data_IF_258184222606
#
_entry.id   IF_258184222606
#
_cell.length_a   1.000
_cell.length_b   1.000
_cell.length_c   1.000
_cell.angle_alpha   90.00
_cell.angle_beta   90.00
_cell.angle_gamma   90.00
#
_symmetry.space_group_name_H-M   'P 1'
#
loop_
_entity.id
_entity.type
_entity.pdbx_description
1 polymer ?
#
# COMPACT_ATOMS: atom_id res chain seq x y z
N UNK A 1 3.19 6.61 20.00
CA UNK A 1 3.85 5.45 20.01
C UNK A 1 4.44 5.27 21.81
N UNK A 2 4.76 3.58 21.59
CA UNK A 2 4.92 2.80 22.98
C UNK A 2 6.25 3.51 23.45
N UNK A 3 6.96 4.33 22.59
CA UNK A 3 8.90 4.57 23.06
C UNK A 3 8.50 6.18 23.22
N UNK A 4 7.54 6.90 22.97
CA UNK A 4 7.20 8.38 23.31
C UNK A 4 6.22 7.79 24.86
N UNK A 5 5.88 7.05 25.26
CA UNK A 5 5.45 6.84 26.62
C UNK A 5 6.64 6.26 27.42
N UNK A 6 7.25 5.24 26.72
CA UNK A 6 8.55 5.12 27.71
C UNK A 6 9.45 5.70 28.20
N UNK A 7 9.62 6.98 27.43
CA UNK A 7 11.03 7.68 27.64
C UNK A 7 10.60 9.19 27.58
N UNK A 8 9.39 9.44 27.91
CA UNK A 8 8.70 11.03 27.50
C UNK A 8 8.85 11.92 26.91
N UNK A 9 8.87 11.39 25.43
CA UNK A 9 10.23 12.00 24.28
C UNK A 9 8.77 13.18 24.09
N UNK A 10 9.22 14.56 24.18
CA UNK A 10 8.09 15.55 23.22
C UNK A 10 8.13 15.20 21.87
N UNK A 11 6.59 15.46 21.44
CA UNK A 11 6.43 15.64 19.97
C UNK A 11 7.20 16.01 18.99
N UNK A 12 7.61 16.90 19.16
CA UNK A 12 8.72 17.29 18.24
C UNK A 12 9.92 16.92 17.67
N UNK A 13 10.64 16.35 18.86
CA UNK A 13 12.10 15.43 19.19
C UNK A 13 11.57 14.20 18.28
N UNK A 14 10.29 13.16 18.50
CA UNK A 14 10.16 11.84 17.56
C UNK A 14 10.15 12.03 16.21
N UNK A 15 9.31 13.58 15.77
CA UNK A 15 9.38 13.61 14.72
C UNK A 15 10.76 13.89 13.54
N UNK A 16 11.23 14.45 14.10
CA UNK A 16 12.44 14.45 13.79
C UNK A 16 13.41 13.36 13.65
N UNK A 17 13.46 12.48 15.08
CA UNK A 17 14.08 11.21 14.91
C UNK A 17 13.62 10.42 13.83
N UNK A 18 12.17 10.11 13.31
CA UNK A 18 11.41 9.39 12.97
C UNK A 18 11.85 9.57 11.45
N UNK A 19 12.15 10.81 10.95
CA UNK A 19 12.48 11.42 9.41
C UNK A 19 13.94 10.76 9.00
N UNK A 20 14.66 10.58 10.23
CA UNK A 20 16.34 10.53 9.92
C UNK A 20 16.14 8.84 10.26
N UNK A 21 15.26 7.75 10.75
CA UNK A 21 15.30 6.71 10.53
C UNK A 21 14.45 6.19 9.35
N UNK A 22 13.78 6.92 8.77
CA UNK A 22 13.26 6.80 6.67
C UNK A 22 12.38 7.79 6.86
N UNK A 23 11.82 7.75 5.64
CA UNK A 23 10.66 8.93 5.48
C UNK A 23 9.11 8.50 5.44
N UNK A 24 9.34 6.76 5.65
CA UNK A 24 7.83 6.02 5.76
C UNK A 24 7.60 6.33 7.43
N UNK A 25 8.39 6.29 8.40
CA UNK A 25 8.78 6.45 10.03
C UNK A 25 7.28 7.18 10.58
N UNK A 26 7.17 8.90 10.22
CA UNK A 26 6.20 9.12 10.60
C UNK A 26 5.09 8.95 10.48
N UNK A 27 4.58 8.55 9.09
CA UNK A 27 3.23 7.84 8.74
C UNK A 27 3.10 6.98 9.57
N UNK A 28 3.53 5.84 9.98
CA UNK A 28 3.34 4.68 11.10
C UNK A 28 3.41 5.24 12.39
N UNK A 29 4.05 6.10 12.79
CA UNK A 29 4.32 6.90 14.28
C UNK A 29 2.78 7.44 14.05
N UNK A 30 1.76 8.38 13.35
CA UNK A 30 1.28 9.12 13.15
C UNK A 30 -0.81 7.51 12.93
N UNK A 31 -0.28 6.57 12.95
CA UNK A 31 -1.10 5.27 12.08
C UNK A 31 -2.46 5.41 11.87
N UNK A 32 -2.78 6.60 10.86
CA UNK A 32 -4.25 6.76 10.75
C UNK A 32 -4.04 6.68 8.76
N UNK A 33 -5.04 6.81 8.50
CA UNK A 33 -5.11 7.78 7.14
C UNK A 33 -4.11 8.67 7.20
N UNK A 34 -3.68 9.29 6.46
CA UNK A 34 -3.07 10.83 5.98
C UNK A 34 -2.87 11.12 4.29
N UNK A 35 -2.68 12.35 4.25
CA UNK A 35 -2.25 13.19 3.29
C UNK A 35 -0.70 13.36 3.42
N UNK A 36 0.57 12.84 3.00
CA UNK A 36 1.69 12.99 3.40
C UNK A 36 2.49 13.54 2.09
N UNK A 37 2.92 14.98 2.84
CA UNK A 37 3.98 15.50 1.93
C UNK A 37 5.35 15.36 2.43
N UNK A 38 6.39 16.42 1.29
CA UNK A 38 7.54 16.27 1.23
C UNK A 38 8.12 15.14 1.12
N UNK A 39 9.60 15.25 2.25
CA UNK A 39 9.77 13.62 2.15
C UNK A 39 9.18 12.72 3.00
N UNK A 40 8.35 12.77 3.35
CA UNK A 40 7.70 11.91 4.71
C UNK A 40 7.47 12.77 5.57
N UNK A 41 7.97 13.68 6.19
CA UNK A 41 8.16 14.51 7.06
C UNK A 41 6.97 15.29 7.45
N UNK A 42 5.59 15.67 6.50
CA UNK A 42 4.38 16.18 6.74
C UNK A 42 3.50 15.20 7.11
N UNK A 43 2.98 14.96 7.81
CA UNK A 43 1.66 13.72 8.12
C UNK A 43 0.62 14.67 8.22
N UNK A 44 -0.25 14.88 7.71
CA UNK A 44 -1.81 15.17 7.93
C UNK A 44 -2.65 14.21 8.09
N UNK A 45 -3.12 13.37 9.20
CA UNK A 45 -4.12 12.67 9.11
C UNK A 45 -5.57 13.10 8.75
N UNK A 46 -6.22 12.42 7.87
CA UNK A 46 -7.76 12.27 7.54
C UNK A 46 -8.29 11.03 8.20
N UNK A 47 -9.97 11.74 8.36
CA UNK A 47 -10.98 10.93 8.24
C UNK A 47 -11.73 9.76 7.81
N UNK A 48 -10.95 8.77 7.28
CA UNK A 48 -11.68 7.90 6.25
C UNK A 48 -12.41 7.24 7.16
N UNK A 49 -13.80 7.46 7.33
CA UNK A 49 -14.83 6.93 8.23
C UNK A 49 -15.42 6.04 7.51
N UNK A 50 -15.03 4.89 6.38
CA UNK A 50 -15.62 3.73 6.27
C UNK A 50 -14.54 2.41 6.11
N UNK A 51 -15.18 1.42 6.27
CA UNK A 51 -14.04 0.24 6.44
C UNK A 51 -14.16 -0.01 4.48
N UNK A 52 -12.71 0.02 4.53
CA UNK A 52 -12.25 -0.67 3.61
C UNK A 52 -11.78 -2.50 3.70
N UNK A 53 -11.83 -3.14 2.97
CA UNK A 53 -11.81 -4.82 2.76
C UNK A 53 -11.47 -4.80 1.84
N UNK A 54 -10.33 -5.55 0.84
CA UNK A 54 -9.30 -6.12 -0.10
C UNK A 54 -9.14 -7.25 0.14
N UNK A 55 -8.83 -7.83 -1.15
CA UNK A 55 -7.72 -9.05 -1.43
C UNK A 55 -6.80 -8.64 -1.72
N UNK A 56 -5.34 -8.76 -0.94
CA UNK A 56 -4.25 -8.44 -1.18
C UNK A 56 -3.45 -9.78 -1.83
N UNK A 57 -2.68 -9.30 -2.54
CA UNK A 57 -1.91 -10.42 -3.56
C UNK A 57 -0.45 -10.30 -3.23
N UNK A 58 0.47 -11.18 -2.85
CA UNK A 58 2.52 -11.11 -3.12
C UNK A 58 2.13 -11.80 -3.91
N UNK A 59 2.92 -11.24 -5.08
CA UNK A 59 3.60 -12.45 -5.94
C UNK A 59 4.64 -12.61 -5.66
N UNK A 60 5.30 -13.96 -6.17
CA UNK A 60 6.85 -14.84 -6.07
C UNK A 60 7.51 -13.85 -6.65
N UNK A 61 7.63 -12.89 -7.41
CA UNK A 61 7.78 -11.70 -8.47
C UNK A 61 8.45 -10.70 -7.51
N UNK A 62 9.91 -10.52 -7.47
CA UNK A 62 10.61 -9.00 -6.46
C UNK A 62 10.55 -7.74 -7.38
N UNK A 63 10.43 -6.57 -6.79
CA UNK A 63 10.75 -5.56 -6.96
C UNK A 63 11.79 -4.80 -6.15
N UNK A 64 12.96 -4.35 -6.14
CA UNK A 64 13.66 -3.73 -5.64
C UNK A 64 13.42 -2.37 -5.64
N UNK A 65 13.25 -1.47 -4.09
CA UNK A 65 12.23 -0.28 -4.19
C UNK A 65 13.47 0.50 -4.84
N UNK A 66 14.54 0.25 -4.40
CA UNK A 66 15.75 1.34 -5.07
C UNK A 66 15.67 1.52 -6.75
N UNK A 67 15.60 0.06 -6.98
CA UNK A 67 15.35 0.06 -8.36
C UNK A 67 14.08 0.77 -9.06
N UNK A 68 13.05 0.12 -8.62
CA UNK A 68 11.64 1.36 -8.87
C UNK A 68 12.12 3.29 -8.96
N UNK A 69 12.51 3.34 -8.00
CA UNK A 69 12.59 4.96 -7.71
C UNK A 69 13.61 5.13 -9.04
N UNK A 70 14.70 4.68 -9.20
CA UNK A 70 15.62 4.60 -10.31
C UNK A 70 15.24 4.75 -11.63
N UNK A 71 14.25 3.89 -11.87
CA UNK A 71 13.61 3.78 -13.01
C UNK A 71 12.34 4.79 -12.99
N UNK A 72 11.27 5.03 -12.00
CA UNK A 72 10.74 6.39 -12.45
C UNK A 72 11.42 7.25 -12.75
N UNK A 73 12.54 8.06 -12.06
CA UNK A 73 13.36 8.72 -12.63
C UNK A 73 14.05 8.97 -13.90
N UNK A 74 13.96 8.02 -14.63
CA UNK A 74 13.97 7.97 -15.75
C UNK A 74 12.94 7.89 -16.77
N UNK A 75 11.92 7.37 -16.39
CA UNK A 75 10.50 7.79 -17.53
C UNK A 75 10.16 9.07 -16.87
N UNK A 76 9.74 9.56 -17.97
CA UNK A 76 8.81 11.04 -17.91
C UNK A 76 7.70 10.13 -17.91
N UNK A 77 6.91 11.09 -16.91
CA UNK A 77 5.97 11.11 -15.90
C UNK A 77 4.23 11.59 -16.68
N UNK A 78 4.51 11.33 -18.33
CA UNK A 78 3.24 11.92 -18.79
C UNK A 78 1.93 11.11 -18.30
N UNK A 79 2.03 9.54 -18.29
CA UNK A 79 1.02 8.73 -17.93
C UNK A 79 0.56 8.07 -17.15
N UNK A 80 -0.13 9.24 -15.80
CA UNK A 80 -0.61 8.52 -14.76
C UNK A 80 -1.76 7.43 -15.39
N UNK A 81 -2.11 6.80 -14.97
CA UNK A 81 -3.73 5.95 -14.80
C UNK A 81 -4.44 6.47 -13.34
N UNK A 82 -5.41 7.12 -13.23
CA UNK A 82 -6.01 7.58 -12.38
C UNK A 82 -7.31 6.42 -12.46
N UNK A 83 -7.44 5.34 -11.54
CA UNK A 83 -8.87 4.61 -11.52
C UNK A 83 -9.73 4.94 -10.13
N UNK A 84 -10.61 4.86 -10.23
CA UNK A 84 -11.92 5.61 -9.14
C UNK A 84 -12.45 3.75 -8.53
N UNK A 85 -12.34 4.38 -7.09
CA UNK A 85 -13.41 3.21 -6.67
C UNK A 85 -14.62 3.68 -5.75
N UNK A 86 -15.84 3.68 -6.16
CA UNK A 86 -16.45 4.66 -5.98
C UNK A 86 -15.95 6.47 -5.74
N UNK A 87 -15.44 6.89 -4.70
CA UNK A 87 -15.10 8.11 -4.40
C UNK A 87 -13.98 8.54 -4.11
N UNK A 88 -12.88 7.10 -4.32
CA UNK A 88 -11.55 7.43 -3.87
C UNK A 88 -11.22 7.53 -5.43
N UNK A 89 -10.01 8.06 -5.35
CA UNK A 89 -8.94 8.24 -6.48
C UNK A 89 -7.88 7.01 -6.00
N UNK A 90 -7.60 6.00 -6.97
CA UNK A 90 -6.36 5.00 -6.59
C UNK A 90 -5.92 5.63 -7.45
N UNK A 91 -3.89 5.41 -7.47
CA UNK A 91 -3.62 5.71 -9.00
C UNK A 91 -2.19 5.75 -7.59
N UNK A 92 -0.95 4.91 -8.56
CA UNK A 92 0.23 4.80 -8.61
C UNK A 92 1.64 4.67 -9.65
N UNK A 93 2.09 5.80 -9.28
CA UNK A 93 3.51 6.29 -9.94
C UNK A 93 4.44 4.98 -10.06
N UNK A 94 4.54 4.24 -9.63
CA UNK A 94 5.30 3.30 -9.74
C UNK A 94 4.30 2.08 -10.73
N UNK A 95 3.84 1.86 -11.16
CA UNK A 95 3.17 0.99 -11.81
C UNK A 95 3.70 0.91 -13.10
N UNK A 96 4.13 1.97 -13.95
CA UNK A 96 4.90 1.61 -15.12
C UNK A 96 6.33 1.77 -14.67
N UNK A 97 7.13 1.51 -13.98
CA UNK A 97 8.41 1.31 -13.28
C UNK A 97 8.59 0.40 -13.11
N UNK A 98 7.28 -0.52 -12.24
CA UNK A 98 7.40 -1.85 -11.45
C UNK A 98 7.06 -2.60 -12.72
N UNK A 99 6.44 -2.57 -14.19
CA UNK A 99 5.89 -3.45 -15.18
C UNK A 99 7.47 -3.37 -16.18
N UNK A 100 7.75 -2.61 -16.00
CA UNK A 100 9.12 -2.14 -16.86
C UNK A 100 10.61 -3.22 -16.28
N UNK A 101 10.40 -2.91 -15.11
CA UNK A 101 11.31 -4.02 -13.97
C UNK A 101 10.95 -5.31 -14.56
N UNK A 102 9.63 -5.84 -13.69
CA UNK A 102 9.21 -7.16 -13.83
C UNK A 102 7.83 -7.30 -14.52
N UNK A 103 8.15 -7.73 -16.25
CA UNK A 103 6.64 -7.49 -16.97
C UNK A 103 6.02 -8.55 -16.52
N UNK A 104 6.07 -9.75 -15.64
CA UNK A 104 4.73 -10.53 -15.35
C UNK A 104 4.13 -9.85 -14.34
N UNK A 105 4.47 -9.04 -13.68
CA UNK A 105 3.25 -7.98 -12.85
C UNK A 105 2.09 -8.05 -13.98
N UNK A 106 2.42 -7.50 -15.32
CA UNK A 106 1.40 -7.02 -16.11
C UNK A 106 0.40 -8.53 -16.34
N UNK A 107 0.85 -9.42 -16.54
CA UNK A 107 0.52 -10.81 -16.80
C UNK A 107 -0.20 -11.29 -15.41
N UNK A 108 0.02 -11.17 -14.49
CA UNK A 108 -0.14 -11.16 -12.79
C UNK A 108 -1.51 -10.89 -12.40
N UNK A 109 -1.49 -9.46 -12.95
CA UNK A 109 -2.65 -8.31 -12.94
C UNK A 109 -3.96 -8.41 -14.03
N UNK A 110 -3.91 -8.91 -14.87
CA UNK A 110 -4.72 -9.28 -16.40
C UNK A 110 -5.21 -10.52 -15.72
N UNK A 111 -4.23 -11.41 -15.45
CA UNK A 111 -4.89 -12.98 -14.84
C UNK A 111 -6.03 -12.77 -14.00
N UNK A 112 -5.26 -11.96 -12.51
CA UNK A 112 -6.18 -11.51 -11.64
C UNK A 112 -7.62 -11.02 -11.71
N UNK A 113 -7.39 -9.97 -12.81
CA UNK A 113 -8.76 -9.19 -12.77
C UNK A 113 -9.66 -9.72 -14.04
N UNK A 114 -8.83 -11.10 -14.59
CA UNK A 114 -9.95 -12.10 -16.16
C UNK A 114 -10.45 -13.31 -15.24
N UNK A 115 -9.59 -13.16 -14.22
CA UNK A 115 -10.65 -14.65 -13.22
C UNK A 115 -11.86 -13.99 -11.91
N UNK A 116 -10.96 -12.97 -11.80
CA UNK A 116 -11.89 -12.51 -10.20
C UNK A 116 -13.11 -11.23 -10.93
N UNK A 117 -12.94 -10.65 -12.32
CA UNK A 117 -13.56 -9.50 -12.85
C UNK A 117 -13.74 -8.42 -11.69
N UNK A 118 -12.36 -8.02 -11.06
CA UNK A 118 -12.26 -6.98 -9.60
C UNK A 118 -10.93 -6.35 -10.65
N UNK A 119 -10.61 -5.24 -10.36
CA UNK A 119 -9.51 -4.10 -10.55
C UNK A 119 -8.48 -4.42 -9.28
N UNK A 120 -7.31 -4.62 -9.49
CA UNK A 120 -6.40 -4.92 -9.33
C UNK A 120 -5.10 -3.43 -9.28
N UNK A 121 -4.45 -3.05 -8.27
CA UNK A 121 -3.82 -1.76 -8.18
C UNK A 121 -2.33 -2.55 -7.12
N UNK A 122 -1.46 -1.78 -7.83
CA UNK A 122 -0.03 -2.19 -6.95
C UNK A 122 -0.12 -1.41 -5.91
N UNK A 123 0.48 -1.92 -4.69
CA UNK A 123 0.79 -1.61 -3.83
C UNK A 123 2.06 -0.63 -3.27
N UNK A 124 2.51 0.14 -2.63
CA UNK A 124 4.28 0.56 -3.09
C UNK A 124 4.64 0.83 -4.01
N UNK A 125 5.63 0.57 -3.97
CA UNK A 125 7.04 0.29 -4.85
C UNK A 125 6.89 -1.33 -6.19
N UNK A 126 5.90 -1.98 -5.53
CA UNK A 126 5.34 -3.07 -6.11
C UNK A 126 6.51 -4.39 -5.03
N UNK A 127 6.14 -5.63 -5.49
CA UNK A 127 5.44 -6.46 -5.93
C UNK A 127 4.12 -6.68 -5.81
N UNK A 128 3.57 -6.15 -4.47
CA UNK A 128 2.02 -6.72 -4.09
C UNK A 128 1.22 -5.78 -4.68
N UNK A 129 0.08 -6.30 -4.95
CA UNK A 129 -1.15 -5.92 -5.50
C UNK A 129 -2.42 -6.26 -4.64
N UNK A 130 -3.47 -4.84 -4.71
CA UNK A 130 -4.85 -5.46 -4.02
C UNK A 130 -5.88 -5.05 -4.89
N UNK A 131 -6.82 -5.62 -4.36
CA UNK A 131 -8.19 -5.29 -4.89
C UNK A 131 -9.04 -4.80 -3.96
N UNK A 132 -10.02 -3.63 -4.00
CA UNK A 132 -10.93 -3.40 -3.21
C UNK A 132 -12.54 -4.18 -3.35
N UNK A 133 -13.07 -4.43 -2.47
CA UNK A 133 -14.52 -4.46 -2.86
C UNK A 133 -15.25 -4.61 -1.28
N UNK A 134 -16.33 -4.78 -0.93
CA UNK A 134 -17.45 -5.60 -0.34
C UNK A 134 -16.94 -6.66 0.20
N UNK A 135 -16.91 -6.98 2.01
CA UNK A 135 -16.79 -8.36 2.14
C UNK A 135 -17.32 -9.24 1.57
N UNK A 136 -18.72 -9.23 1.15
CA UNK A 136 -19.21 -10.70 0.59
C UNK A 136 -18.71 -11.04 -0.64
N UNK A 137 -18.79 -10.05 -1.72
CA UNK A 137 -17.89 -9.93 -3.03
C UNK A 137 -16.59 -10.90 -2.68
N UNK A 138 -15.51 -10.16 -2.23
CA UNK A 138 -14.23 -10.31 -2.16
C UNK A 138 -14.41 -11.90 -1.90
N UNK A 139 -14.70 -12.37 -0.40
CA UNK A 139 -14.77 -13.54 0.36
C UNK A 139 -14.82 -14.75 -1.39
N UNK A 140 -16.03 -14.38 -2.30
CA UNK A 140 -16.41 -15.04 -3.02
C UNK A 140 -15.34 -15.21 -4.12
N UNK A 141 -14.86 -13.82 -4.46
CA UNK A 141 -13.46 -13.94 -5.55
C UNK A 141 -12.18 -14.24 -4.96
N UNK A 142 -11.89 -14.50 -3.64
CA UNK A 142 -10.49 -14.90 -3.47
C UNK A 142 -10.38 -16.58 -3.78
N UNK A 143 -11.44 -16.98 -3.78
CA UNK A 143 -11.74 -18.58 -3.84
C UNK A 143 -11.44 -18.81 -5.52
N UNK A 144 -11.42 -18.23 -5.95
CA UNK A 144 -11.03 -18.37 -7.70
C UNK A 144 -9.65 -17.71 -7.83
N UNK A 145 -9.24 -17.46 -6.68
CA UNK A 145 -7.63 -17.36 -7.26
C UNK A 145 -6.74 -18.62 -6.69
N UNK A 146 -6.03 -18.93 -7.43
CA UNK A 146 -5.08 -20.06 -7.19
C UNK A 146 -4.11 -19.82 -6.15
N UNK A 147 -3.85 -20.07 -5.13
CA UNK A 147 -3.09 -19.55 -3.76
C UNK A 147 -1.53 -20.36 -3.67
N UNK A 148 -1.36 -21.11 -4.69
CA UNK A 148 -0.24 -22.05 -5.12
C UNK A 148 0.61 -20.42 -6.05
N UNK A 149 0.28 -20.02 -6.71
CA UNK A 149 0.91 -19.24 -7.96
C UNK A 149 1.21 -18.27 -6.92
N UNK A 150 0.74 -17.71 -5.52
CA UNK A 150 1.20 -16.66 -4.99
C UNK A 150 2.07 -16.95 -4.18
N UNK A 151 2.84 -16.30 -3.02
CA UNK A 151 3.61 -16.39 -1.73
C UNK A 151 2.70 -16.12 -1.03
N UNK A 152 1.59 -15.13 -0.99
CA UNK A 152 0.38 -14.53 -0.58
C UNK A 152 -0.71 -14.09 -0.97
N UNK A 153 -2.09 -15.24 -0.91
CA UNK A 153 -3.33 -13.39 -0.82
C UNK A 153 -4.21 -14.33 0.45
N UNK A 154 -4.46 -12.98 0.74
CA UNK A 154 -5.31 -12.72 1.80
C UNK A 154 -6.22 -11.51 1.55
N UNK A 155 -7.76 -11.90 2.48
CA UNK A 155 -8.99 -11.14 2.90
C UNK A 155 -8.33 -9.73 4.03
N UNK A 156 -8.23 -8.89 4.02
CA UNK A 156 -8.01 -7.84 4.74
C UNK A 156 -8.48 -6.49 4.97
N UNK A 157 -8.37 -6.12 5.84
CA UNK A 157 -9.17 -4.54 5.85
C UNK A 157 -8.50 -3.63 6.37
N UNK A 158 -8.58 -2.47 6.16
CA UNK A 158 -7.90 -0.82 6.80
C UNK A 158 -7.92 -1.30 8.63
N UNK A 159 -7.09 -0.76 9.07
CA UNK A 159 -7.42 -0.74 10.63
C UNK A 159 -6.71 0.76 10.52
N UNK A 160 -7.95 1.03 12.15
CA UNK A 160 -7.66 2.81 12.62
C UNK A 160 -6.71 2.82 13.13
N UNK A 161 -5.56 1.97 13.47
CA UNK A 161 -4.14 1.80 13.95
C UNK A 161 -3.88 1.46 13.93
N UNK A 162 -2.24 1.62 13.62
CA UNK A 162 -1.28 0.97 12.86
C UNK A 162 -0.39 -0.34 14.24
N UNK A 163 -0.93 0.12 15.38
CA UNK A 163 -0.66 -1.04 16.78
C UNK A 163 -1.46 -0.91 17.73
N UNK A 164 -1.51 -1.74 18.59
CA UNK A 164 -2.57 -2.18 19.82
C UNK A 164 -1.51 -2.28 20.91
N UNK A 165 -1.74 -1.28 21.92
CA UNK A 165 -1.05 -1.79 23.11
C UNK A 165 -1.75 -3.25 23.82
N UNK A 166 -1.27 -4.58 23.87
CA UNK A 166 -1.80 -5.49 24.78
C UNK A 166 -1.65 -4.63 26.00
N UNK A 167 -2.39 -4.44 26.53
CA UNK A 167 -2.10 -4.32 27.81
C UNK A 167 -2.24 -5.76 28.96
N UNK A 168 -1.40 -5.87 29.69
CA UNK A 168 -1.46 -6.77 30.37
C UNK A 168 -2.08 -7.32 31.53
#
# INVERSE_FOLDING_TARGET
SILTKKYNLQMPTYREIAVNVGSDVPFFITGKPANILGIGDIVNPENLQRDINMILVVPNEKISTRHAFSMFDKLSQENLEINEYEDLKIFNDFWIPAQTLEPNLLKIKNNLESITNLEFYLSGSGSSMFSLGDTEELTKKIDLIDLNQFKLVKLVKKIDFSFETISD
#
